data_IF_816976483693
#
_entry.id   IF_816976483693
#
_cell.length_a   1.000
_cell.length_b   1.000
_cell.length_c   1.000
_cell.angle_alpha   90.00
_cell.angle_beta   90.00
_cell.angle_gamma   90.00
#
_symmetry.space_group_name_H-M   'P 1'
#
loop_
_entity.id
_entity.type
_entity.pdbx_description
1 polymer ?
#
# COMPACT_ATOMS: atom_id res chain seq x y z
N UNK A 1 0.99 -21.95 -9.99
CA UNK A 1 0.42 -21.47 -9.20
C UNK A 1 0.44 -19.85 -9.20
N UNK A 2 0.69 -19.41 -8.40
CA UNK A 2 0.01 -17.79 -8.75
C UNK A 2 0.19 -17.56 -9.89
N UNK A 3 0.71 -18.11 -11.34
CA UNK A 3 0.41 -17.68 -12.40
C UNK A 3 -0.80 -17.61 -12.70
N UNK A 4 -2.12 -18.89 -11.87
CA UNK A 4 -3.32 -18.72 -12.16
C UNK A 4 -3.92 -17.34 -11.46
N UNK A 5 -3.52 -16.11 -10.60
CA UNK A 5 -3.92 -15.59 -10.08
C UNK A 5 -5.10 -14.64 -10.48
N UNK A 6 -6.47 -14.38 -10.04
CA UNK A 6 -7.39 -13.89 -10.67
C UNK A 6 -6.72 -12.66 -10.58
N UNK A 7 -6.87 -11.34 -10.90
CA UNK A 7 -6.65 -10.06 -11.55
C UNK A 7 -7.48 -9.47 -10.71
N UNK A 8 -7.53 -9.15 -9.23
CA UNK A 8 -9.03 -8.19 -8.88
C UNK A 8 -8.89 -6.30 -9.37
N UNK A 9 -8.47 -5.95 -9.88
CA UNK A 9 -7.72 -4.72 -10.44
C UNK A 9 -6.64 -4.77 -11.05
N UNK A 10 -6.26 -3.95 -12.20
CA UNK A 10 -4.91 -3.46 -12.50
C UNK A 10 -4.35 -2.12 -12.20
N UNK A 11 -3.26 -1.85 -12.00
CA UNK A 11 -3.05 -0.17 -11.61
C UNK A 11 -2.07 0.34 -12.56
N UNK A 12 -2.70 1.54 -13.01
CA UNK A 12 -2.48 2.65 -13.95
C UNK A 12 -1.51 3.11 -13.58
N UNK A 13 -1.34 3.82 -12.27
CA UNK A 13 0.06 4.80 -11.73
C UNK A 13 -0.20 4.86 -10.10
N UNK A 14 0.56 5.39 -9.94
CA UNK A 14 0.09 5.47 -8.12
C UNK A 14 1.47 6.27 -8.05
N UNK A 15 1.37 7.97 -7.18
CA UNK A 15 2.11 8.93 -6.64
C UNK A 15 2.11 9.02 -4.99
N UNK A 16 3.20 8.88 -4.48
CA UNK A 16 3.21 9.19 -3.01
C UNK A 16 3.92 10.86 -2.47
N UNK A 17 3.01 11.60 -2.27
CA UNK A 17 4.27 13.04 -2.09
C UNK A 17 3.80 13.26 -0.66
N UNK A 18 5.36 13.79 0.05
CA UNK A 18 5.31 14.15 1.80
C UNK A 18 5.64 15.39 1.35
N UNK A 19 5.11 16.19 2.66
CA UNK A 19 5.94 17.54 2.81
C UNK A 19 5.39 17.55 4.79
N UNK A 20 5.50 18.61 4.69
CA UNK A 20 5.50 19.29 6.03
C UNK A 20 4.55 20.37 6.29
N UNK A 21 4.02 20.43 7.09
CA UNK A 21 3.02 21.36 7.06
C UNK A 21 3.23 22.05 8.42
N UNK A 22 2.82 23.74 8.71
CA UNK A 22 3.54 23.88 10.30
C UNK A 22 1.37 23.71 10.45
N UNK A 23 1.42 24.06 11.55
CA UNK A 23 0.12 24.03 12.42
C UNK A 23 0.35 25.17 13.03
N UNK A 24 -1.02 25.49 13.52
CA UNK A 24 -1.59 26.96 14.26
C UNK A 24 -0.19 27.00 15.50
N UNK A 25 0.29 26.54 16.01
CA UNK A 25 1.40 26.37 17.30
C UNK A 25 3.01 26.36 16.57
N UNK A 26 2.79 26.95 14.81
CA UNK A 26 4.14 27.23 14.48
C UNK A 26 5.26 25.58 14.34
N UNK A 27 4.17 24.43 14.73
CA UNK A 27 5.18 23.19 14.62
C UNK A 27 4.87 22.51 13.38
N UNK A 28 6.05 21.89 12.40
CA UNK A 28 6.03 21.51 11.07
C UNK A 28 5.48 19.82 11.72
N UNK A 29 4.50 19.45 11.08
CA UNK A 29 3.90 18.07 10.85
C UNK A 29 4.03 17.28 9.67
N UNK A 30 4.94 16.29 9.73
CA UNK A 30 4.70 15.16 8.55
C UNK A 30 3.67 14.68 7.83
N UNK A 31 3.24 14.98 6.25
CA UNK A 31 2.15 14.78 6.34
C UNK A 31 2.64 14.11 4.73
N UNK A 32 1.70 13.12 4.23
CA UNK A 32 1.41 12.45 2.98
C UNK A 32 0.11 12.48 2.32
N UNK A 33 0.15 12.47 0.94
CA UNK A 33 -0.53 12.46 0.14
C UNK A 33 -0.41 10.97 -0.80
N UNK A 34 -1.47 10.34 -1.21
CA UNK A 34 -1.26 8.94 -2.14
C UNK A 34 -2.34 9.33 -3.32
N UNK A 35 -2.05 9.21 -4.23
CA UNK A 35 -2.60 9.32 -5.66
C UNK A 35 -2.87 7.55 -6.44
N UNK A 36 -3.85 7.41 -6.34
CA UNK A 36 -4.03 5.86 -6.93
C UNK A 36 -4.60 6.21 -8.05
N UNK A 37 -4.60 5.35 -9.76
CA UNK A 37 -5.58 4.90 -10.40
C UNK A 37 -5.30 4.00 -10.98
N UNK A 38 -6.37 2.90 -10.90
CA UNK A 38 -6.67 2.01 -11.35
C UNK A 38 -7.85 1.38 -12.11
N UNK A 39 -7.69 -0.20 -12.34
CA UNK A 39 -8.56 -0.40 -13.36
C UNK A 39 -9.34 -1.71 -12.62
N UNK A 40 -11.03 -1.63 -12.54
CA UNK A 40 -11.50 -2.61 -12.84
C UNK A 40 -12.14 -3.28 -12.89
N UNK A 41 -11.44 -4.48 -14.15
CA UNK A 41 -12.33 -4.84 -15.56
C UNK A 41 -12.13 -3.36 -16.33
N UNK A 42 -12.64 -3.11 -17.03
CA UNK A 42 -12.87 -1.53 -18.28
C UNK A 42 -12.74 -0.33 -17.16
N UNK A 43 -13.37 -0.75 -16.13
CA UNK A 43 -13.75 0.77 -15.26
C UNK A 43 -12.37 1.42 -14.65
N UNK A 44 -12.52 2.34 -14.88
CA UNK A 44 -11.15 3.15 -13.98
C UNK A 44 -11.60 4.08 -12.86
N UNK A 45 -10.62 3.82 -11.90
CA UNK A 45 -11.06 4.47 -10.64
C UNK A 45 -9.73 5.00 -10.04
N UNK A 46 -10.25 6.40 -9.44
CA UNK A 46 -9.37 7.47 -9.36
C UNK A 46 -9.06 8.11 -7.73
N UNK A 47 -8.26 8.07 -6.54
CA UNK A 47 -8.45 8.18 -5.32
C UNK A 47 -7.14 8.91 -4.46
N UNK A 48 -7.44 10.33 -4.59
CA UNK A 48 -6.70 11.04 -3.92
C UNK A 48 -6.57 11.07 -2.33
N UNK A 49 -5.80 10.80 -1.41
CA UNK A 49 -6.20 10.79 0.09
C UNK A 49 -4.77 11.23 0.94
N UNK A 50 -5.20 11.82 1.99
CA UNK A 50 -4.01 12.14 2.79
C UNK A 50 -3.66 10.93 3.84
N UNK A 51 -2.58 11.05 4.25
CA UNK A 51 -2.43 9.79 5.75
C UNK A 51 -1.34 10.61 6.72
N UNK A 52 -0.84 10.10 7.42
CA UNK A 52 -0.25 10.40 8.92
C UNK A 52 1.47 9.92 8.17
N UNK A 53 1.44 9.24 6.96
CA UNK A 53 2.51 9.24 6.48
C UNK A 53 2.73 8.45 5.19
N UNK A 54 3.76 7.62 4.21
CA UNK A 54 3.78 7.39 3.04
C UNK A 54 2.64 5.76 2.89
N UNK A 55 2.91 5.07 3.98
CA UNK A 55 2.32 4.33 3.62
C UNK A 55 0.88 4.20 3.84
N UNK A 56 0.45 4.57 5.43
CA UNK A 56 -1.09 4.69 5.64
C UNK A 56 -1.85 5.69 4.30
N UNK A 57 -1.17 6.54 3.83
CA UNK A 57 -1.91 7.65 2.78
C UNK A 57 -1.74 6.70 1.46
N UNK A 58 -0.89 5.46 0.76
CA UNK A 58 -0.95 4.70 0.08
C UNK A 58 -2.42 3.67 0.32
N UNK A 59 -2.42 3.12 1.61
CA UNK A 59 -3.30 2.29 1.65
C UNK A 59 -4.49 2.59 2.15
N UNK A 60 -4.97 3.72 2.15
CA UNK A 60 -5.84 4.68 2.60
C UNK A 60 -6.40 4.51 1.05
N UNK A 61 -5.78 5.07 0.14
CA UNK A 61 -6.60 5.86 -1.19
C UNK A 61 -5.96 4.27 -2.28
N UNK A 62 -5.48 3.07 -1.98
CA UNK A 62 -6.03 2.16 -2.77
C UNK A 62 -7.41 1.70 -1.83
N UNK A 63 -7.52 1.29 -0.87
CA UNK A 63 -8.71 0.97 -0.04
C UNK A 63 -9.79 1.94 -0.65
N UNK A 64 -10.20 3.27 -0.89
CA UNK A 64 -10.84 4.30 -1.30
C UNK A 64 -11.01 4.05 -2.80
N UNK A 65 -10.41 3.51 -3.21
CA UNK A 65 -10.23 3.07 -4.50
C UNK A 65 -11.42 1.69 -4.70
N UNK A 66 -11.05 0.74 -4.10
CA UNK A 66 -11.35 -0.49 -4.39
C UNK A 66 -12.86 -1.21 -3.50
N UNK A 67 -12.58 -0.19 -2.54
CA UNK A 67 -14.27 -0.55 -1.13
C UNK A 67 -15.19 -0.85 -2.03
N UNK A 68 -15.46 0.47 -3.25
CA UNK A 68 -16.80 1.02 -4.03
C UNK A 68 -17.08 -0.95 -5.02
N UNK A 69 -16.00 -1.51 -4.94
CA UNK A 69 -16.08 -2.48 -5.96
C UNK A 69 -16.25 -3.68 -5.05
N UNK A 70 -15.04 -3.67 -4.27
CA UNK A 70 -15.24 -5.03 -3.19
C UNK A 70 -15.37 -4.55 -1.70
N UNK A 71 -16.55 -4.52 -1.43
CA UNK A 71 -16.69 -4.06 -0.09
C UNK A 71 -16.27 -4.69 1.16
N UNK A 72 -15.73 -5.89 0.61
CA UNK A 72 -15.48 -6.71 1.82
C UNK A 72 -14.03 -6.09 2.17
N UNK A 73 -13.29 -5.71 1.73
CA UNK A 73 -12.38 -4.63 1.84
C UNK A 73 -12.38 -3.95 3.24
N UNK A 74 -13.74 -3.54 3.86
CA UNK A 74 -13.65 -2.39 5.14
C UNK A 74 -13.17 -3.66 6.50
N UNK A 75 -13.04 -4.82 6.12
CA UNK A 75 -13.13 -5.98 7.06
C UNK A 75 -11.22 -6.24 7.56
N UNK A 76 -10.57 -5.59 6.21
CA UNK A 76 -9.11 -5.58 6.23
C UNK A 76 -8.43 -4.77 7.28
N UNK A 77 -7.46 -5.16 7.89
CA UNK A 77 -7.19 -4.66 9.31
C UNK A 77 -5.11 -4.58 8.35
N UNK A 78 -5.19 -3.27 8.56
CA UNK A 78 -3.12 -3.30 8.55
C UNK A 78 -2.63 -3.29 9.48
N UNK A 79 -2.33 -3.95 10.62
CA UNK A 79 -1.74 -4.44 11.96
C UNK A 79 -0.37 -3.88 12.27
N UNK A 80 0.75 -4.18 11.31
CA UNK A 80 2.00 -3.60 11.49
C UNK A 80 2.81 -4.28 9.93
N UNK A 81 3.54 -3.00 10.35
CA UNK A 81 4.44 -2.39 9.25
C UNK A 81 5.90 -2.16 9.24
N UNK A 82 6.74 -3.02 8.85
CA UNK A 82 8.10 -3.06 9.06
C UNK A 82 8.91 -3.35 8.01
N UNK A 83 10.26 -1.88 8.05
CA UNK A 83 10.83 -1.67 7.04
C UNK A 83 12.47 -2.08 7.38
N UNK A 84 12.93 -2.95 6.47
CA UNK A 84 13.93 -3.34 6.57
C UNK A 84 15.56 -3.14 5.32
N UNK A 85 16.31 -2.14 5.61
CA UNK A 85 17.27 -1.72 4.40
C UNK A 85 18.35 -3.60 4.61
N UNK A 86 18.03 -3.25 3.04
CA UNK A 86 19.23 -5.03 2.85
C UNK A 86 20.49 -4.48 2.14
N UNK A 87 21.41 -4.16 3.19
CA UNK A 87 22.55 -3.61 2.61
C UNK A 87 23.87 -4.53 1.96
N UNK A 88 23.72 -4.00 0.69
CA UNK A 88 24.70 -4.69 -0.36
C UNK A 88 26.15 -4.68 0.45
N UNK A 89 27.11 -5.50 -0.26
CA UNK A 89 28.36 -5.42 0.25
C UNK A 89 28.91 -4.12 -0.79
N UNK A 90 28.50 -4.20 -1.62
CA UNK A 90 29.46 -2.66 -2.26
C UNK A 90 28.94 -1.46 -1.96
N UNK A 91 27.61 -1.38 -1.30
CA UNK A 91 27.18 0.05 -0.74
C UNK A 91 26.59 1.05 -1.83
N UNK A 92 26.54 0.04 -2.87
CA UNK A 92 25.76 1.66 -4.09
C UNK A 92 24.32 1.54 -4.09
N UNK A 93 24.01 0.54 -3.60
CA UNK A 93 22.51 0.32 -3.98
C UNK A 93 21.94 -0.39 -2.79
N UNK A 94 20.84 0.07 -2.05
CA UNK A 94 20.25 -0.92 -0.72
C UNK A 94 18.81 -0.77 -1.50
N UNK A 95 18.87 -2.17 -0.98
CA UNK A 95 17.30 -2.91 -1.15
C UNK A 95 16.53 -2.79 -0.08
N UNK A 96 15.10 -2.97 -0.38
CA UNK A 96 14.38 -2.40 1.12
C UNK A 96 13.63 -3.18 0.51
N UNK A 97 13.29 -3.62 1.78
CA UNK A 97 12.29 -4.46 2.26
C UNK A 97 11.09 -4.47 3.07
N UNK A 98 10.16 -4.65 2.96
CA UNK A 98 8.64 -3.98 3.92
C UNK A 98 7.90 -5.24 3.46
N UNK A 99 7.69 -5.61 4.65
CA UNK A 99 6.57 -6.29 5.42
C UNK A 99 5.47 -5.49 6.28
N UNK A 100 4.71 -6.03 5.32
CA UNK A 100 2.84 -5.64 6.12
C UNK A 100 2.46 -7.15 6.61
N UNK A 101 1.68 -6.73 8.22
CA UNK A 101 0.75 -7.69 8.59
C UNK A 101 -0.72 -7.33 8.49
N UNK A 102 -1.36 -8.11 8.15
CA UNK A 102 -2.98 -7.58 7.87
C UNK A 102 -3.59 -8.73 8.99
N UNK A 103 -4.92 -8.60 9.04
CA UNK A 103 -5.86 -9.37 9.72
C UNK A 103 -7.51 -8.98 8.83
N UNK A 104 -7.96 -10.00 8.96
CA UNK A 104 -9.46 -9.54 8.90
C UNK A 104 -10.15 -10.83 10.11
N UNK A 105 -11.42 -10.50 9.75
CA UNK A 105 -12.29 -11.47 10.93
C UNK A 105 -11.56 -12.86 10.99
N UNK A 106 -11.26 -13.51 10.37
CA UNK A 106 -10.79 -15.02 10.55
C UNK A 106 -9.47 -15.31 10.08
N UNK A 107 -8.58 -14.66 9.30
CA UNK A 107 -7.01 -14.93 8.90
C UNK A 107 -6.25 -13.31 9.37
N UNK A 108 -4.89 -13.84 9.80
CA UNK A 108 -3.77 -12.89 10.04
C UNK A 108 -2.74 -13.69 8.94
N UNK A 109 -2.02 -12.81 8.31
CA UNK A 109 -1.55 -13.35 7.19
C UNK A 109 -0.04 -11.75 7.22
N UNK A 110 0.88 -12.45 6.40
CA UNK A 110 1.96 -11.09 6.09
C UNK A 110 2.23 -11.57 4.93
N UNK A 111 2.57 -10.12 4.32
CA UNK A 111 3.40 -10.24 3.02
C UNK A 111 4.55 -9.09 3.01
N UNK A 112 5.31 -9.05 1.96
CA UNK A 112 6.52 -8.93 1.69
C UNK A 112 6.80 -8.28 0.04
N UNK A 113 7.11 -6.82 0.40
CA UNK A 113 7.42 -6.50 -1.26
C UNK A 113 8.83 -6.01 -0.92
N UNK A 114 9.90 -6.13 -1.86
CA UNK A 114 11.05 -6.03 -2.37
C UNK A 114 11.89 -4.87 -3.17
N UNK A 115 11.74 -3.79 -2.95
CA UNK A 115 12.29 -3.02 -3.72
C UNK A 115 13.23 -1.85 -3.73
N UNK A 116 14.52 -1.51 -4.74
CA UNK A 116 15.23 -0.02 -4.68
C UNK A 116 14.41 0.91 -4.03
N UNK A 117 12.97 1.17 -4.11
CA UNK A 117 12.37 2.23 -3.57
C UNK A 117 11.52 1.86 -2.56
N UNK A 118 11.67 2.30 -1.42
CA UNK A 118 10.37 1.73 -0.48
C UNK A 118 9.01 1.93 -0.78
N UNK A 119 8.63 3.14 -1.41
CA UNK A 119 7.49 3.39 -1.85
C UNK A 119 6.53 1.81 -2.90
N UNK A 120 7.64 1.65 -3.52
CA UNK A 120 7.00 0.44 -4.54
C UNK A 120 7.58 -1.03 -3.60
N UNK A 121 8.30 -1.00 -3.18
CA UNK A 121 8.18 -2.35 -2.21
C UNK A 121 7.17 -2.36 -1.15
N UNK A 122 6.57 -1.35 -0.56
CA UNK A 122 5.20 -0.81 0.16
C UNK A 122 3.75 -1.23 -1.10
N UNK A 123 4.11 -0.88 -1.94
CA UNK A 123 3.38 -1.23 -2.50
C UNK A 123 2.75 -2.83 -2.72
N UNK A 124 3.69 -3.16 -3.26
CA UNK A 124 3.66 -4.35 -4.11
C UNK A 124 3.55 -5.39 -2.45
N UNK A 125 3.93 -5.12 -1.39
CA UNK A 125 3.58 -5.69 -0.03
C UNK A 125 1.65 -5.34 0.29
N UNK A 126 1.16 -4.18 0.06
CA UNK A 126 -0.05 -3.51 0.03
C UNK A 126 -0.69 -4.82 -1.05
N UNK A 127 -0.37 -4.48 -2.47
CA UNK A 127 -1.16 -5.22 -3.33
C UNK A 127 -1.05 -6.55 -3.11
N UNK A 128 -0.55 -7.08 -2.39
CA UNK A 128 -0.37 -8.99 -2.18
C UNK A 128 -1.19 -8.92 -1.16
N UNK A 129 -1.13 -8.42 0.11
CA UNK A 129 -2.35 -8.45 1.44
C UNK A 129 -3.88 -8.00 0.88
N UNK A 130 -3.92 -7.36 0.18
CA UNK A 130 -5.19 -6.62 -0.74
C UNK A 130 -5.83 -8.50 -1.16
N UNK A 131 -4.71 -8.42 -2.50
CA UNK A 131 -5.19 -10.03 -3.14
C UNK A 131 -5.28 -11.14 -2.12
N UNK A 132 -4.80 -11.03 -1.37
CA UNK A 132 -4.87 -12.30 -0.60
C UNK A 132 -6.34 -12.26 0.40
N UNK A 133 -6.54 -11.43 0.80
CA UNK A 133 -7.83 -10.95 1.39
C UNK A 133 -8.95 -11.00 0.67
N UNK A 134 -8.77 -10.59 -0.48
CA UNK A 134 -9.62 -10.94 -2.12
C UNK A 134 -10.32 -12.49 -2.39
N UNK A 135 -9.09 -13.27 -2.55
CA UNK A 135 -9.11 -14.57 -2.53
C UNK A 135 -9.30 -15.01 -1.42
N UNK A 136 -9.43 -14.91 -0.33
CA UNK A 136 -10.40 -15.73 0.75
C UNK A 136 -11.55 -15.36 1.02
N UNK A 137 -12.11 -14.16 0.59
CA UNK A 137 -13.91 -14.01 0.26
C UNK A 137 -14.44 -14.06 -0.53
#
# INVERSE_FOLDING_TARGET
KFSKFKEFYSLESFKVSDEKRKNSKGEFLPFSEARVKIFVGKKEFYSAVEGNGPIHALDKALRHALTKYYPSLKKLNLIDYKVRILTPQDGTKALVRVRIESSNQKFKWSTIGVSYNVIDASYVALHDSITYHLLKT
#
